data_IF_379532992177
#
_entry.id   IF_379532992177
#
_cell.length_a   1.000
_cell.length_b   1.000
_cell.length_c   1.000
_cell.angle_alpha   90.00
_cell.angle_beta   90.00
_cell.angle_gamma   90.00
#
_symmetry.space_group_name_H-M   'P 1'
#
loop_
_entity.id
_entity.type
_entity.pdbx_description
1 polymer ?
#
# COMPACT_ATOMS: atom_id res chain seq x y z
N UNK A 1 -19.58 46.13 27.76
CA UNK A 1 -19.09 45.74 26.19
C UNK A 1 -17.59 45.50 26.17
N UNK A 2 -16.87 46.19 26.83
CA UNK A 2 -15.06 45.59 26.23
C UNK A 2 -15.01 44.12 26.70
N UNK A 3 -15.26 43.90 27.87
CA UNK A 3 -15.17 42.33 28.60
C UNK A 3 -15.69 41.38 27.77
N UNK A 4 -17.29 41.62 27.59
CA UNK A 4 -17.71 40.43 26.61
C UNK A 4 -17.28 40.37 25.24
N UNK A 5 -16.35 41.56 24.52
CA UNK A 5 -16.08 41.08 23.52
C UNK A 5 -15.08 40.21 23.33
N UNK A 6 -13.78 40.55 24.87
CA UNK A 6 -13.06 39.60 24.52
C UNK A 6 -13.20 38.33 24.90
N UNK A 7 -14.22 37.72 25.63
CA UNK A 7 -14.71 36.48 26.35
C UNK A 7 -14.84 35.40 24.60
N UNK A 8 -15.50 37.03 23.89
CA UNK A 8 -16.24 36.19 22.31
C UNK A 8 -15.39 35.83 21.69
N UNK A 9 -13.70 36.42 21.63
CA UNK A 9 -12.80 35.96 21.22
C UNK A 9 -11.84 35.00 21.78
N UNK A 10 -11.42 35.49 22.90
CA UNK A 10 -11.15 34.14 23.38
C UNK A 10 -11.70 32.60 23.01
N UNK A 11 -12.80 33.10 23.15
CA UNK A 11 -13.89 31.65 22.68
C UNK A 11 -13.66 30.77 21.58
N UNK A 12 -13.74 31.93 20.28
CA UNK A 12 -13.39 31.92 18.80
C UNK A 12 -11.79 31.19 19.03
N UNK A 13 -11.06 31.41 19.59
CA UNK A 13 -9.62 31.32 19.11
C UNK A 13 -9.60 29.68 19.54
N UNK A 14 -10.36 29.61 20.77
CA UNK A 14 -10.10 27.93 21.85
C UNK A 14 -11.03 27.08 20.81
N UNK A 15 -12.12 27.51 20.24
CA UNK A 15 -12.93 26.58 19.17
C UNK A 15 -11.65 26.54 17.75
N UNK A 16 -11.48 27.69 17.48
CA UNK A 16 -10.79 27.25 16.07
C UNK A 16 -8.87 25.72 16.42
N UNK A 17 -8.26 26.43 17.94
CA UNK A 17 -7.60 25.70 17.95
C UNK A 17 -7.98 23.97 18.17
N UNK A 18 -9.54 23.75 19.34
CA UNK A 18 -9.65 22.64 19.14
C UNK A 18 -9.78 21.98 18.20
N UNK A 19 -10.32 22.55 16.63
CA UNK A 19 -10.72 22.24 15.56
C UNK A 19 -9.36 22.03 15.28
N UNK A 20 -7.97 22.62 14.79
CA UNK A 20 -7.00 22.40 14.49
C UNK A 20 -6.21 21.03 14.97
N UNK A 21 -6.50 20.94 16.40
CA UNK A 21 -6.04 19.62 16.90
C UNK A 21 -6.99 18.67 16.85
N UNK A 22 -7.73 18.26 16.44
CA UNK A 22 -8.72 17.57 16.64
C UNK A 22 -9.17 16.83 14.77
N UNK A 23 -8.47 17.82 13.87
CA UNK A 23 -8.81 17.27 12.89
C UNK A 23 -8.30 16.43 12.32
N UNK A 24 -6.77 16.22 12.44
CA UNK A 24 -6.21 15.13 11.91
C UNK A 24 -6.81 13.60 12.38
N UNK A 25 -6.95 13.58 13.86
CA UNK A 25 -7.57 12.58 14.44
C UNK A 25 -9.17 12.13 13.69
N UNK A 26 -9.86 12.96 13.40
CA UNK A 26 -11.35 13.05 12.80
C UNK A 26 -10.94 12.49 11.25
N UNK A 27 -10.13 13.34 10.63
CA UNK A 27 -9.84 13.17 8.99
C UNK A 27 -8.98 11.32 9.21
N UNK A 28 -8.28 11.04 10.04
CA UNK A 28 -7.76 9.52 9.74
C UNK A 28 -8.49 8.54 10.05
N UNK A 29 -9.83 8.80 10.88
CA UNK A 29 -10.62 7.47 11.42
C UNK A 29 -11.82 8.08 10.14
N UNK A 30 -11.82 8.86 8.98
CA UNK A 30 -12.60 8.34 8.45
C UNK A 30 -12.03 8.41 6.92
N UNK A 31 -10.59 8.32 6.62
CA UNK A 31 -10.10 7.51 5.73
C UNK A 31 -10.47 5.87 5.60
N UNK A 32 -9.46 5.47 7.31
CA UNK A 32 -9.80 5.01 7.35
C UNK A 32 -11.05 3.84 7.34
N UNK A 33 -12.07 4.05 7.84
CA UNK A 33 -13.31 3.70 7.21
C UNK A 33 -13.42 3.72 5.68
N UNK A 34 -13.06 4.84 4.86
CA UNK A 34 -13.09 4.25 3.73
C UNK A 34 -12.22 3.56 2.43
N UNK A 35 -11.27 3.51 3.39
CA UNK A 35 -10.14 2.09 3.40
C UNK A 35 -11.35 0.63 2.99
N UNK A 36 -11.33 0.75 4.42
CA UNK A 36 -12.59 -0.33 4.63
C UNK A 36 -13.39 -0.39 3.50
N UNK A 37 -14.53 0.16 3.20
CA UNK A 37 -15.40 -0.03 1.86
C UNK A 37 -14.62 -0.48 1.14
N UNK A 38 -13.69 0.22 0.40
CA UNK A 38 -13.20 -0.09 -0.87
C UNK A 38 -12.58 -1.04 -0.84
N UNK A 39 -11.78 -1.76 0.25
CA UNK A 39 -11.45 -3.41 0.34
C UNK A 39 -12.43 -4.39 0.57
N UNK A 40 -13.54 -3.77 1.23
CA UNK A 40 -15.30 -4.52 1.05
C UNK A 40 -15.92 -4.40 -0.37
N UNK A 41 -15.71 -3.68 -1.18
CA UNK A 41 -16.53 -3.71 -2.50
C UNK A 41 -15.31 -4.26 -3.14
N UNK A 42 -13.62 -4.49 -2.98
CA UNK A 42 -12.88 -5.35 -3.83
C UNK A 42 -13.16 -6.84 -3.39
N UNK A 43 -13.21 -7.09 -2.06
CA UNK A 43 -13.21 -8.76 -1.49
C UNK A 43 -14.89 -9.12 -2.31
N UNK A 44 -15.75 -8.47 -2.50
CA UNK A 44 -17.08 -8.80 -2.91
C UNK A 44 -17.17 -8.81 -4.79
N UNK A 45 -16.32 -8.32 -4.88
CA UNK A 45 -16.01 -8.21 -6.92
C UNK A 45 -15.12 -9.42 -6.96
N UNK A 46 -13.82 -9.73 -6.41
CA UNK A 46 -13.24 -11.10 -6.37
C UNK A 46 -14.02 -12.34 -5.62
N UNK A 47 -14.73 -11.93 -4.79
CA UNK A 47 -15.60 -13.39 -4.34
C UNK A 47 -16.64 -13.85 -5.57
N UNK A 48 -17.22 -12.44 -6.26
CA UNK A 48 -18.14 -13.16 -7.78
C UNK A 48 -17.57 -13.62 -8.85
N UNK A 49 -16.04 -13.51 -9.05
CA UNK A 49 -15.55 -14.34 -9.60
C UNK A 49 -15.44 -15.71 -9.75
N UNK A 50 -16.00 -16.44 -11.38
CA UNK A 50 -15.39 -18.14 -10.78
C UNK A 50 -13.73 -18.34 -10.72
N UNK A 51 -13.96 -19.69 -10.20
CA UNK A 51 -12.04 -20.05 -10.36
C UNK A 51 -11.39 -19.82 -11.39
N UNK A 52 -12.24 -19.89 -12.51
CA UNK A 52 -11.20 -20.03 -14.08
C UNK A 52 -10.43 -18.38 -14.24
N UNK A 53 -11.54 -17.70 -13.84
CA UNK A 53 -11.04 -16.13 -13.76
C UNK A 53 -10.12 -16.29 -12.83
N UNK A 54 -10.40 -16.52 -11.76
CA UNK A 54 -9.17 -15.94 -10.52
C UNK A 54 -7.99 -16.42 -11.23
N UNK A 55 -8.08 -17.88 -12.20
CA UNK A 55 -6.66 -18.89 -12.11
C UNK A 55 -6.18 -18.09 -13.34
N UNK A 56 -6.96 -17.22 -14.19
CA UNK A 56 -7.05 -16.41 -15.49
C UNK A 56 -5.74 -15.22 -15.10
N UNK A 57 -6.11 -14.29 -13.71
CA UNK A 57 -5.41 -13.20 -13.36
C UNK A 57 -4.39 -13.14 -12.57
N UNK A 58 -4.46 -14.57 -11.73
CA UNK A 58 -3.41 -14.95 -10.96
C UNK A 58 -2.17 -15.96 -12.00
N UNK A 59 -2.25 -16.25 -13.57
CA UNK A 59 -2.03 -16.94 -13.94
C UNK A 59 -0.85 -16.03 -15.35
N UNK A 60 -1.70 -14.72 -15.15
CA UNK A 60 -1.48 -13.54 -15.85
C UNK A 60 -0.48 -12.61 -15.43
N UNK A 61 -0.64 -12.63 -14.06
CA UNK A 61 0.48 -11.92 -12.86
C UNK A 61 2.06 -13.14 -12.96
N UNK A 62 1.89 -14.13 -13.21
CA UNK A 62 2.68 -15.11 -12.79
C UNK A 62 3.90 -14.78 -13.80
N UNK A 63 2.92 -14.89 -15.14
CA UNK A 63 3.80 -14.84 -16.79
C UNK A 63 4.00 -13.30 -16.29
N UNK A 64 3.11 -12.33 -15.79
CA UNK A 64 4.09 -11.06 -15.96
C UNK A 64 5.33 -11.20 -14.84
N UNK A 65 5.49 -11.50 -13.72
CA UNK A 65 6.63 -11.69 -12.98
C UNK A 65 8.06 -12.59 -13.45
N UNK A 66 7.33 -13.71 -14.43
CA UNK A 66 8.50 -14.69 -15.28
C UNK A 66 9.46 -13.63 -16.30
N UNK A 67 8.52 -12.57 -17.10
CA UNK A 67 9.23 -11.99 -18.27
C UNK A 67 9.82 -10.81 -17.11
N UNK A 68 9.30 -10.37 -16.18
CA UNK A 68 10.40 -9.23 -15.60
C UNK A 68 11.67 -9.94 -15.35
N UNK A 69 11.81 -10.73 -15.09
CA UNK A 69 13.25 -11.44 -14.70
C UNK A 69 14.53 -11.93 -16.21
N UNK A 70 13.60 -11.00 -17.51
CA UNK A 70 14.54 -11.28 -18.62
C UNK A 70 14.82 -9.74 -18.49
N UNK A 71 14.30 -8.83 -18.15
CA UNK A 71 14.47 -7.16 -18.40
C UNK A 71 15.82 -6.91 -17.31
N UNK A 72 16.22 -6.20 -18.18
CA UNK A 72 17.93 -5.41 -17.26
C UNK A 72 17.45 -4.39 -16.52
N UNK A 73 17.41 -4.11 -15.04
CA UNK A 73 17.62 -3.35 -14.31
C UNK A 73 15.97 -2.67 -14.36
N UNK A 74 14.84 -3.36 -14.45
CA UNK A 74 13.22 -2.99 -14.34
C UNK A 74 12.83 -1.72 -14.14
N UNK A 75 13.69 -1.68 -12.68
CA UNK A 75 13.64 -0.94 -11.69
C UNK A 75 14.02 0.51 -12.26
N UNK A 76 15.40 0.92 -12.73
CA UNK A 76 15.53 2.02 -13.26
C UNK A 76 15.15 2.59 -15.22
N UNK A 77 14.53 1.86 -15.57
CA UNK A 77 13.72 1.24 -16.96
C UNK A 77 12.53 0.88 -16.56
N UNK A 78 11.73 1.63 -15.93
CA UNK A 78 9.92 0.97 -16.43
C UNK A 78 9.07 1.04 -17.31
N UNK A 79 9.95 2.03 -18.30
CA UNK A 79 8.75 1.86 -19.66
C UNK A 79 9.32 0.60 -20.40
N UNK A 80 10.42 -0.28 -19.93
CA UNK A 80 10.18 -1.31 -20.06
C UNK A 80 9.64 -2.63 -19.88
N UNK A 81 8.50 -2.54 -19.10
CA UNK A 81 7.74 -3.65 -18.40
C UNK A 81 6.50 -2.81 -18.77
N UNK A 82 6.07 -4.12 -19.98
CA UNK A 82 4.88 -3.81 -20.76
C UNK A 82 3.75 -4.84 -20.25
N UNK A 83 2.07 -4.24 -19.96
CA UNK A 83 1.24 -4.78 -19.29
C UNK A 83 0.72 -4.91 -18.52
N UNK A 84 1.78 -3.39 -17.50
CA UNK A 84 1.69 -3.48 -15.65
C UNK A 84 0.04 -3.09 -15.64
N UNK A 85 -0.40 -2.38 -16.37
CA UNK A 85 -1.67 -1.73 -16.05
C UNK A 85 -2.76 -2.28 -16.35
N UNK A 86 -2.68 -3.59 -16.85
CA UNK A 86 -3.92 -4.47 -17.08
C UNK A 86 -3.78 -5.42 -16.50
N UNK A 87 -2.72 -5.88 -15.65
CA UNK A 87 -2.42 -6.70 -14.99
C UNK A 87 -3.07 -7.11 -13.39
N UNK A 88 -3.69 -8.09 -12.98
CA UNK A 88 -4.20 -7.68 -11.74
C UNK A 88 -5.16 -6.13 -11.23
N UNK A 89 -5.40 -6.18 -12.54
CA UNK A 89 -6.39 -4.35 -12.86
C UNK A 89 -8.08 -4.83 -12.54
N UNK A 90 -8.46 -4.91 -10.86
CA UNK A 90 -9.60 -5.98 -10.31
C UNK A 90 -10.73 -4.62 -10.65
N UNK A 91 -10.52 -3.55 -9.80
CA UNK A 91 -11.18 -2.45 -9.35
C UNK A 91 -10.46 -1.17 -9.45
N UNK A 92 -10.50 -0.33 -10.75
CA UNK A 92 -10.00 1.12 -10.50
C UNK A 92 -8.50 1.00 -10.17
N UNK A 93 -7.90 0.29 -10.60
CA UNK A 93 -6.86 0.44 -10.49
C UNK A 93 -6.13 -0.58 -8.83
N UNK A 94 -6.90 -1.48 -8.33
CA UNK A 94 -6.59 -1.96 -7.17
C UNK A 94 -6.06 -3.34 -7.47
N UNK A 95 -4.72 -3.76 -7.09
CA UNK A 95 -4.52 -4.91 -7.13
C UNK A 95 -4.95 -5.97 -5.73
N UNK A 96 -5.07 -5.20 -4.69
CA UNK A 96 -5.44 -6.40 -3.35
C UNK A 96 -5.04 -5.25 -2.15
N UNK A 97 -4.93 -5.68 -1.02
CA UNK A 97 -4.86 -5.37 0.35
C UNK A 97 -3.80 -5.87 0.80
N UNK A 98 -3.22 -4.70 1.76
CA UNK A 98 -2.31 -5.18 2.61
C UNK A 98 -2.89 -4.79 4.34
N UNK A 99 -2.92 -6.18 5.00
CA UNK A 99 -2.96 -5.97 6.13
C UNK A 99 -1.86 -5.87 7.53
N UNK A 100 -1.66 -5.44 8.56
CA UNK A 100 -0.59 -5.67 8.84
C UNK A 100 -1.22 -5.63 10.69
N UNK A 101 -1.15 -6.43 11.34
CA UNK A 101 -2.36 -6.33 12.28
C UNK A 101 -1.77 -6.06 13.96
N UNK A 102 -0.23 -6.20 13.70
CA UNK A 102 0.66 -4.91 15.04
C UNK A 102 0.75 -3.72 15.28
N UNK A 103 0.20 -3.37 14.31
CA UNK A 103 -0.19 -1.63 14.06
C UNK A 103 -1.42 -1.31 13.44
N UNK A 104 -2.13 -2.06 13.83
CA UNK A 104 -3.89 -2.10 13.45
C UNK A 104 -3.86 -1.33 11.96
N UNK A 105 -3.31 -1.96 11.01
CA UNK A 105 -3.10 -1.31 9.62
C UNK A 105 -3.77 -2.30 8.74
N UNK A 106 -4.62 -1.56 7.60
CA UNK A 106 -4.97 -2.22 6.48
C UNK A 106 -5.77 -0.79 5.18
N UNK A 107 -4.74 -1.42 4.39
CA UNK A 107 -4.87 -0.67 3.17
C UNK A 107 -5.00 -1.45 2.20
N UNK A 108 -5.57 -0.54 1.18
CA UNK A 108 -5.71 -0.92 -0.50
C UNK A 108 -4.51 -1.04 -0.97
N UNK A 109 -3.79 -1.87 -2.00
CA UNK A 109 -2.54 -1.70 -2.86
C UNK A 109 -3.37 -1.62 -4.44
N UNK A 110 -3.08 -0.33 -4.98
CA UNK A 110 -2.99 0.48 -5.91
C UNK A 110 -1.93 0.22 -6.77
N UNK A 111 -1.78 -0.10 -8.29
CA UNK A 111 -1.05 0.43 -9.63
C UNK A 111 -0.18 1.68 -8.87
N UNK A 112 1.15 1.68 -9.46
CA UNK A 112 1.90 2.99 -9.57
C UNK A 112 1.95 3.26 -8.23
N UNK A 113 3.17 3.86 -7.83
CA UNK A 113 3.31 4.42 -7.08
C UNK A 113 3.31 5.96 -6.90
N UNK A 114 2.12 6.17 -7.55
CA UNK A 114 1.60 8.26 -8.02
C UNK A 114 0.92 8.49 -7.12
N UNK A 115 0.87 9.72 -7.03
CA UNK A 115 0.63 11.04 -5.52
C UNK A 115 -1.08 10.25 -5.32
N UNK A 116 -1.48 9.94 -6.46
CA UNK A 116 -2.98 9.55 -6.36
C UNK A 116 -3.10 8.48 -5.64
N UNK A 117 -2.34 7.09 -6.05
CA UNK A 117 -2.00 5.64 -5.28
C UNK A 117 -2.04 5.83 -3.86
N UNK A 118 -0.91 6.78 -3.68
CA UNK A 118 -0.11 7.15 -2.18
C UNK A 118 -0.94 7.66 -1.69
N UNK A 119 -1.93 9.07 -1.86
CA UNK A 119 -2.68 9.10 -1.30
C UNK A 119 -4.51 8.28 -0.93
N UNK A 120 -4.30 7.50 -1.46
CA UNK A 120 -5.66 6.73 -1.47
C UNK A 120 -5.37 5.11 -0.71
N UNK A 121 -3.86 4.73 -0.47
CA UNK A 121 -3.21 3.57 0.25
C UNK A 121 -1.86 3.28 -0.35
N UNK A 122 -1.76 2.20 -0.46
CA UNK A 122 -0.34 1.60 -0.68
C UNK A 122 -0.24 1.69 -2.67
N UNK A 123 0.96 2.29 -2.98
CA UNK A 123 1.28 2.22 -4.19
C UNK A 123 2.52 0.72 -4.83
N UNK A 124 2.29 0.05 -5.44
CA UNK A 124 3.04 -0.74 -6.08
C UNK A 124 4.38 -0.31 -7.01
N UNK A 125 5.31 -0.60 -6.62
CA UNK A 125 6.63 0.12 -7.97
C UNK A 125 6.37 -0.90 -8.83
N UNK A 126 6.29 0.15 -10.02
CA UNK A 126 6.68 -0.40 -11.25
C UNK A 126 8.22 -1.09 -11.69
N UNK A 127 8.36 -2.53 -12.37
CA UNK A 127 9.57 -2.52 -12.26
C UNK A 127 10.17 -3.53 -11.13
N UNK A 128 9.20 -3.79 -10.00
CA UNK A 128 8.76 -5.17 -9.38
C UNK A 128 7.74 -5.84 -9.76
N UNK A 129 8.23 -7.32 -8.86
CA UNK A 129 7.13 -8.29 -8.78
C UNK A 129 5.64 -8.06 -8.49
N UNK A 130 4.52 -8.06 -9.27
CA UNK A 130 3.06 -8.01 -8.82
C UNK A 130 3.15 -9.11 -7.29
N UNK A 131 2.41 -8.65 -6.46
CA UNK A 131 2.52 -9.11 -5.15
C UNK A 131 1.56 -10.55 -5.08
N UNK A 132 1.33 -11.43 -6.18
CA UNK A 132 1.18 -12.43 -6.26
C UNK A 132 2.16 -13.45 -5.99
N UNK A 133 3.29 -13.26 -4.84
CA UNK A 133 3.74 -14.31 -4.85
C UNK A 133 4.88 -15.04 -5.54
N UNK A 134 5.01 -16.05 -5.41
CA UNK A 134 6.24 -17.03 -6.08
C UNK A 134 7.34 -16.85 -6.23
N UNK A 135 8.21 -18.45 -6.38
CA UNK A 135 9.66 -18.43 -6.72
C UNK A 135 10.41 -17.24 -6.99
N UNK A 136 11.34 -16.39 -7.25
CA UNK A 136 12.47 -15.45 -7.49
C UNK A 136 11.05 -14.03 -7.92
N UNK A 137 10.36 -13.95 -6.75
CA UNK A 137 9.71 -12.61 -6.96
C UNK A 137 10.03 -11.54 -5.93
N UNK A 138 10.28 -10.37 -6.07
CA UNK A 138 9.80 -9.19 -4.64
C UNK A 138 8.90 -8.19 -5.56
N UNK A 139 8.17 -7.91 -4.70
CA UNK A 139 7.01 -7.22 -4.41
C UNK A 139 7.02 -5.63 -4.23
N UNK A 140 7.34 -4.76 -4.20
CA UNK A 140 7.57 -3.15 -3.20
C UNK A 140 6.65 -2.86 -3.49
N UNK A 141 6.27 -2.32 -1.87
CA UNK A 141 5.01 -1.65 -1.91
C UNK A 141 4.87 -0.41 -0.93
N UNK A 142 5.29 0.66 -1.17
CA UNK A 142 4.98 2.08 -1.09
C UNK A 142 3.55 3.00 -0.54
N UNK A 143 4.04 3.80 0.75
CA UNK A 143 3.11 4.55 0.95
C UNK A 143 3.92 5.67 1.98
N UNK A 144 3.15 6.82 1.94
CA UNK A 144 3.38 8.12 2.38
C UNK A 144 3.44 7.50 4.41
N UNK A 145 4.51 8.13 4.67
CA UNK A 145 5.07 8.42 6.15
C UNK A 145 4.55 9.89 6.42
N UNK A 146 3.97 10.04 7.81
CA UNK A 146 3.70 11.45 8.85
C UNK A 146 3.18 12.27 8.12
N UNK A 147 2.17 11.74 7.30
CA UNK A 147 0.38 12.29 7.07
C UNK A 147 -0.10 12.83 7.95
N UNK A 148 -0.97 14.15 7.92
CA UNK A 148 -1.71 14.39 9.08
C UNK A 148 -3.17 13.47 9.09
N UNK A 149 -3.76 13.17 8.31
CA UNK A 149 -5.49 13.22 7.68
C UNK A 149 -5.06 11.75 7.35
N UNK A 150 -4.60 10.81 7.61
CA UNK A 150 -4.32 9.60 6.96
C UNK A 150 -3.17 8.19 7.49
N UNK A 151 -3.08 7.42 7.67
CA UNK A 151 -2.14 6.36 8.63
C UNK A 151 -1.62 6.47 7.61
N UNK A 152 -1.18 5.84 6.42
CA UNK A 152 -0.10 5.41 5.58
C UNK A 152 0.59 4.50 5.89
N UNK A 153 1.66 4.17 5.86
CA UNK A 153 3.01 3.75 6.31
C UNK A 153 3.46 4.58 7.90
N UNK A 154 2.53 5.81 8.11
CA UNK A 154 3.35 6.43 9.46
C UNK A 154 3.45 5.60 10.86
N UNK A 155 3.42 4.17 11.07
CA UNK A 155 3.60 3.29 12.07
C UNK A 155 4.26 2.27 11.40
N UNK A 156 4.81 2.15 10.25
CA UNK A 156 5.90 1.28 9.99
C UNK A 156 7.22 0.96 10.80
N UNK A 157 7.69 2.04 11.42
CA UNK A 157 9.06 1.98 12.39
C UNK A 157 8.65 1.11 14.09
N UNK A 158 7.13 1.12 14.11
CA UNK A 158 6.95 -0.20 14.86
C UNK A 158 7.16 -1.31 14.86
N UNK A 159 7.30 -1.64 13.86
CA UNK A 159 7.48 -3.14 13.09
C UNK A 159 8.67 -3.49 13.82
N UNK A 160 8.87 -5.19 14.43
CA UNK A 160 10.16 -5.57 14.81
C UNK A 160 10.01 -6.85 13.90
N UNK A 161 11.59 -6.96 13.66
CA UNK A 161 11.83 -8.66 13.35
C UNK A 161 10.68 -10.07 13.67
N UNK A 162 10.23 -10.59 13.38
CA UNK A 162 9.13 -12.00 13.35
C UNK A 162 7.72 -11.33 12.98
N UNK A 163 7.41 -10.31 13.19
CA UNK A 163 6.16 -9.54 13.13
C UNK A 163 5.26 -10.07 11.61
N UNK A 164 4.49 -10.45 11.27
CA UNK A 164 3.97 -11.02 10.24
C UNK A 164 2.73 -9.76 10.16
N UNK A 165 2.64 -9.92 8.22
CA UNK A 165 1.66 -9.12 7.18
C UNK A 165 1.31 -10.21 6.62
N UNK A 166 0.25 -9.46 6.33
CA UNK A 166 -0.50 -10.70 4.90
C UNK A 166 -0.79 -9.54 3.69
N UNK A 167 -0.96 -10.17 2.30
CA UNK A 167 -1.25 -9.41 1.09
C UNK A 167 -2.46 -10.53 0.54
N UNK A 168 -3.50 -9.70 0.42
CA UNK A 168 -4.06 -10.69 -0.28
C UNK A 168 -4.84 -9.73 -1.73
N UNK A 169 -4.69 -10.88 -2.48
CA UNK A 169 -4.60 -10.48 -3.94
C UNK A 169 -6.18 -12.07 -4.50
N UNK A 170 -7.36 -11.13 -4.88
CA UNK A 170 -8.34 -11.81 -5.29
C UNK A 170 -9.14 -12.70 -4.28
N UNK A 171 -8.80 -13.83 -4.30
CA UNK A 171 -9.26 -15.11 -3.01
C UNK A 171 -7.70 -15.55 -2.65
N UNK A 172 -6.18 -15.34 -3.07
CA UNK A 172 -5.31 -15.72 -2.60
C UNK A 172 -4.69 -14.96 -1.10
N UNK A 173 -4.43 -15.29 -0.33
CA UNK A 173 -3.95 -14.63 1.18
C UNK A 173 -2.26 -15.62 1.35
N UNK A 174 -1.55 -14.10 0.95
CA UNK A 174 0.20 -14.75 1.12
C UNK A 174 0.73 -13.99 2.61
N UNK A 175 1.05 -14.58 3.07
CA UNK A 175 1.66 -14.30 4.73
C UNK A 175 3.17 -14.34 4.52
N UNK A 176 3.39 -13.09 5.04
CA UNK A 176 5.44 -12.43 5.06
C UNK A 176 5.43 -12.69 6.49
N UNK A 177 6.50 -12.49 7.16
CA UNK A 177 7.23 -12.06 8.05
C UNK A 177 7.93 -11.22 7.97
N UNK A 178 8.23 -10.30 8.71
CA UNK A 178 9.33 -9.27 8.83
C UNK A 178 10.86 -9.75 9.48
N UNK A 179 11.59 -9.96 8.37
CA UNK A 179 13.09 -10.89 8.31
C UNK A 179 14.21 -9.69 8.15
N UNK A 180 14.02 -7.98 8.20
CA UNK A 180 15.19 -7.57 7.97
C UNK A 180 14.59 -5.78 8.50
N UNK A 181 14.93 -4.72 9.07
CA UNK A 181 14.41 -2.96 8.87
C UNK A 181 15.74 -2.76 8.19
N UNK A 182 15.38 -1.90 7.30
CA UNK A 182 16.81 -1.09 6.95
C UNK A 182 16.56 0.45 7.15
N UNK A 183 17.73 1.23 6.72
CA UNK A 183 17.48 2.62 6.10
C UNK A 183 18.12 3.08 5.08
N UNK A 184 17.75 3.22 4.19
CA UNK A 184 18.09 3.41 2.76
C UNK A 184 18.05 4.18 2.39
N UNK A 185 18.96 4.90 1.88
CA UNK A 185 19.01 6.01 0.39
C UNK A 185 18.31 6.11 -0.52
N UNK A 186 17.59 7.17 -1.07
CA UNK A 186 16.90 7.25 -2.01
C UNK A 186 17.44 6.54 -3.71
N UNK A 187 18.36 6.10 -4.06
CA UNK A 187 19.27 5.62 -5.25
C UNK A 187 19.73 4.29 -4.64
N UNK A 188 19.47 4.04 -3.45
CA UNK A 188 20.31 2.30 -3.80
C UNK A 188 19.32 1.25 -3.38
N UNK A 189 19.01 1.06 -4.74
CA UNK A 189 17.95 -0.19 -5.25
C UNK A 189 18.31 -1.65 -5.06
N UNK A 190 19.73 -1.73 -4.37
CA UNK A 190 20.16 -3.33 -4.40
C UNK A 190 18.88 -4.26 -3.31
N UNK A 191 18.63 -3.61 -2.57
CA UNK A 191 17.73 -4.47 -1.96
C UNK A 191 16.27 -4.36 -2.55
N UNK A 192 16.02 -4.01 -3.15
CA UNK A 192 15.02 -4.00 -4.09
C UNK A 192 14.74 -4.64 -5.45
N UNK A 193 15.94 -5.50 -5.58
CA UNK A 193 16.03 -6.71 -6.65
C UNK A 193 15.22 -8.19 -6.17
N UNK A 194 15.17 -8.27 -7.39
CA UNK A 194 14.93 -9.90 -7.75
C UNK A 194 15.58 -10.99 -6.46
N UNK A 195 15.38 -11.21 -5.62
CA UNK A 195 16.64 -12.05 -5.10
C UNK A 195 15.93 -14.26 -5.86
N UNK A 196 16.80 -14.84 -6.69
CA UNK A 196 17.03 -16.22 -7.25
C UNK A 196 16.39 -16.83 -5.81
N UNK A 197 15.68 -17.69 -6.05
CA UNK A 197 14.65 -18.75 -5.31
C UNK A 197 13.68 -17.94 -3.86
N UNK A 198 14.10 -16.82 -3.71
CA UNK A 198 13.13 -16.21 -2.37
C UNK A 198 11.88 -15.70 -3.36
N UNK A 199 11.00 -15.47 -2.08
CA UNK A 199 9.65 -14.71 -2.41
C UNK A 199 9.48 -13.59 -1.36
N UNK A 200 9.97 -12.31 -1.58
CA UNK A 200 10.25 -11.34 -0.67
C UNK A 200 8.80 -10.31 -1.05
N UNK A 201 8.44 -9.60 -0.16
CA UNK A 201 8.13 -7.78 -0.21
C UNK A 201 8.60 -7.41 0.62
N UNK A 202 9.36 -6.06 0.10
CA UNK A 202 9.46 -4.85 0.81
C UNK A 202 8.58 -3.70 1.36
N UNK A 203 8.01 -3.64 1.92
CA UNK A 203 7.51 -2.23 2.26
C UNK A 203 8.05 -1.09 2.33
N UNK A 204 8.16 -0.18 1.53
CA UNK A 204 9.04 1.09 1.75
C UNK A 204 7.96 2.33 1.93
N UNK A 205 8.50 3.14 3.03
CA UNK A 205 8.33 4.88 3.44
C UNK A 205 9.53 5.78 3.08
#
# INVERSE_FOLDING_TARGET
>A
MRRLKKSVVVSGLVAVIAVCFGYPAISSYFNDKDNVKVIQGYSTEAKGYSEEVVDQFLSEADAYNQNLLAIKNPLSNPESVTGYEDTLNVQSGMMGYLEIPSIDLKLPIYHFSSSDSLERGVGHMVGTSLPCGGESTHAVLSSHNGMSDRTGFTNLELLEKGNVFTITVLSKTLTYQVDQIKTVLPDEYEDLTIVDGEDLVTLLT
#
